data_IF_937507238540
#
_entry.id   IF_937507238540
#
_cell.length_a   1.000
_cell.length_b   1.000
_cell.length_c   1.000
_cell.angle_alpha   90.00
_cell.angle_beta   90.00
_cell.angle_gamma   90.00
#
_symmetry.space_group_name_H-M   'P 1'
#
loop_
_entity.id
_entity.type
_entity.pdbx_description
1 polymer ?
#
# COMPACT_ATOMS: atom_id res chain seq x y z
N UNK A 1 10.96 -7.68 6.96
CA UNK A 1 9.53 -7.48 8.12
C UNK A 1 8.07 -7.37 6.90
N UNK A 2 7.05 -8.13 7.09
CA UNK A 2 5.84 -8.71 6.74
C UNK A 2 4.83 -7.26 6.65
N UNK A 3 4.18 -6.47 5.55
CA UNK A 3 3.51 -5.64 5.47
C UNK A 3 2.10 -6.25 5.08
N UNK A 4 1.32 -5.29 5.89
CA UNK A 4 -0.21 -4.97 5.19
C UNK A 4 -0.28 -3.81 4.96
N UNK A 5 -1.06 -3.33 4.38
CA UNK A 5 -0.79 -1.99 3.22
C UNK A 5 -2.39 -1.36 4.02
N UNK A 6 -3.01 -0.45 4.40
CA UNK A 6 -4.33 -0.37 3.81
C UNK A 6 -4.62 0.97 3.70
N UNK A 7 -5.12 1.35 2.62
CA UNK A 7 -5.44 3.03 2.25
C UNK A 7 -6.32 2.91 1.12
N UNK A 8 -7.03 4.16 1.07
CA UNK A 8 -7.85 4.81 0.03
C UNK A 8 -7.17 5.66 -0.96
N UNK A 9 -8.06 5.90 -2.01
CA UNK A 9 -7.17 6.32 -3.25
C UNK A 9 -6.40 7.82 -2.66
N UNK A 10 -6.06 8.08 -3.68
CA UNK A 10 -5.29 9.41 -4.14
C UNK A 10 -3.97 9.52 -3.67
N UNK A 11 -4.18 9.61 -1.74
CA UNK A 11 -2.71 9.23 -1.05
C UNK A 11 -1.58 8.08 -0.93
N UNK A 12 -2.44 7.31 -0.74
CA UNK A 12 -2.52 5.90 -0.33
C UNK A 12 -1.25 5.34 -1.69
N UNK A 13 -1.44 5.91 -2.95
CA UNK A 13 -0.10 5.17 -3.95
C UNK A 13 0.85 5.51 -3.89
N UNK A 14 0.94 6.82 -3.32
CA UNK A 14 2.27 7.13 -3.38
C UNK A 14 3.20 6.91 -2.07
N UNK A 15 2.71 6.44 -0.84
CA UNK A 15 3.16 6.47 0.24
C UNK A 15 3.62 4.06 -0.48
N UNK A 16 3.27 3.57 -0.41
CA UNK A 16 2.65 2.35 -0.95
C UNK A 16 4.13 2.08 -2.04
N UNK A 17 4.13 3.10 -2.97
CA UNK A 17 5.28 2.72 -3.92
C UNK A 17 6.40 3.12 -3.42
N UNK A 18 6.61 4.13 -2.13
CA UNK A 18 7.74 4.17 -1.34
C UNK A 18 7.93 3.14 -0.29
N UNK A 19 7.17 2.33 0.03
CA UNK A 19 7.45 1.39 0.97
C UNK A 19 7.87 0.03 -0.39
N UNK A 20 7.57 -0.23 -1.54
CA UNK A 20 7.51 -0.81 -2.43
C UNK A 20 9.58 -1.12 -2.48
N UNK A 21 9.66 0.73 -3.35
CA UNK A 21 10.74 0.47 -3.47
C UNK A 21 11.73 0.61 -2.48
N UNK A 22 11.38 0.47 -1.65
CA UNK A 22 12.25 0.68 -0.25
C UNK A 22 12.56 -1.07 0.48
N UNK A 23 12.41 -2.31 -0.44
CA UNK A 23 12.47 -3.04 -0.52
C UNK A 23 11.79 -3.74 0.88
N UNK A 24 10.70 -3.46 1.41
CA UNK A 24 9.97 -4.42 2.10
C UNK A 24 8.85 -5.15 1.38
N UNK A 25 8.41 -6.16 2.32
CA UNK A 25 7.77 -7.02 1.73
C UNK A 25 6.51 -6.89 2.05
N UNK A 26 5.53 -7.02 0.85
CA UNK A 26 4.28 -6.01 1.34
C UNK A 26 3.00 -7.64 1.02
N UNK A 27 2.58 -7.96 2.24
CA UNK A 27 2.22 -9.22 1.56
C UNK A 27 0.40 -9.08 1.63
N UNK A 28 -0.07 -7.87 1.41
CA UNK A 28 -1.38 -7.75 1.45
C UNK A 28 -1.82 -6.23 1.45
N UNK A 29 -2.65 -5.66 0.57
CA UNK A 29 -2.96 -4.83 0.20
C UNK A 29 -4.93 -4.51 0.51
N UNK A 30 -4.90 -3.36 1.70
CA UNK A 30 -6.51 -3.38 1.87
C UNK A 30 -7.15 -1.80 1.19
N UNK A 31 -8.10 -1.89 0.12
CA UNK A 31 -8.72 -0.46 -0.41
C UNK A 31 -10.11 -0.58 -0.16
N UNK A 32 -10.43 0.32 -0.40
CA UNK A 32 -11.94 0.79 -0.52
C UNK A 32 -12.45 0.36 -1.80
N UNK A 33 -13.51 -0.66 -2.65
CA UNK A 33 -14.13 -0.25 -3.52
C UNK A 33 -14.15 1.13 -4.60
N UNK A 34 -14.27 1.02 -5.24
CA UNK A 34 -14.45 2.12 -6.84
C UNK A 34 -16.28 2.10 -6.06
N UNK A 35 -16.40 3.75 -6.73
CA UNK A 35 -17.76 3.83 -6.29
C UNK A 35 -18.67 4.13 -7.61
#
# INVERSE_FOLDING_TARGET
MKIVFFGTPDFAVTVLKKIYESGHEISAVVTAPDK
#
